data_IF_799756547494
#
_entry.id   IF_799756547494
#
_cell.length_a   1.000
_cell.length_b   1.000
_cell.length_c   1.000
_cell.angle_alpha   90.00
_cell.angle_beta   90.00
_cell.angle_gamma   90.00
#
_symmetry.space_group_name_H-M   'P 1'
#
loop_
_entity.id
_entity.type
_entity.pdbx_description
1 polymer ?
#
# COMPACT_ATOMS: atom_id res chain seq x y z
N UNK A 1 -1.13 -35.71 7.67
CA UNK A 1 -0.94 -34.96 6.90
C UNK A 1 -1.90 -34.71 5.75
N UNK A 2 -2.17 -33.84 4.98
CA UNK A 2 -3.22 -34.22 3.82
C UNK A 2 -2.45 -34.89 2.70
N UNK A 3 -3.01 -35.36 1.83
CA UNK A 3 -2.68 -36.24 0.91
C UNK A 3 -2.34 -35.38 -0.28
N UNK A 4 -1.26 -35.11 -1.07
CA UNK A 4 -0.96 -34.99 -2.44
C UNK A 4 -2.13 -34.25 -3.27
N UNK A 5 -2.90 -35.25 -3.46
CA UNK A 5 -4.65 -35.72 -4.06
C UNK A 5 -5.04 -34.28 -3.80
N UNK A 6 -5.39 -34.55 -2.28
CA UNK A 6 -6.60 -33.52 -1.45
C UNK A 6 -5.80 -32.07 -1.75
N UNK A 7 -4.56 -31.71 -1.23
CA UNK A 7 -3.75 -30.47 -1.57
C UNK A 7 -4.07 -29.99 -3.15
N UNK A 8 -4.23 -30.95 -4.27
CA UNK A 8 -4.14 -30.64 -5.62
C UNK A 8 -5.97 -30.27 -5.97
N UNK A 9 -6.91 -30.83 -5.30
CA UNK A 9 -7.99 -30.62 -4.72
C UNK A 9 -8.25 -29.33 -4.51
N UNK A 10 -7.85 -29.24 -3.38
CA UNK A 10 -8.15 -28.19 -2.19
C UNK A 10 -7.65 -27.03 -2.98
N UNK A 11 -6.81 -26.83 -3.82
CA UNK A 11 -5.87 -25.44 -4.75
C UNK A 11 -7.10 -25.65 -5.62
N UNK A 12 -7.16 -26.14 -6.39
CA UNK A 12 -8.49 -26.10 -7.42
C UNK A 12 -9.70 -25.15 -6.91
N UNK A 13 -10.31 -26.17 -6.09
CA UNK A 13 -11.64 -25.16 -4.98
C UNK A 13 -11.10 -23.72 -4.98
N UNK A 14 -9.94 -23.81 -4.08
CA UNK A 14 -10.03 -22.27 -3.68
C UNK A 14 -9.61 -21.91 -4.60
N UNK A 15 -9.03 -21.81 -6.16
CA UNK A 15 -8.99 -20.75 -7.37
C UNK A 15 -9.92 -20.50 -8.15
N UNK A 16 -11.48 -21.56 -8.10
CA UNK A 16 -12.41 -21.48 -9.01
C UNK A 16 -13.28 -20.15 -7.73
N UNK A 17 -13.01 -20.86 -6.71
CA UNK A 17 -14.12 -19.72 -5.41
C UNK A 17 -13.65 -18.16 -5.88
N UNK A 18 -12.58 -18.54 -5.23
CA UNK A 18 -11.72 -17.16 -6.02
C UNK A 18 -12.14 -15.74 -6.89
N UNK A 19 -12.39 -17.07 -8.43
CA UNK A 19 -12.72 -16.56 -9.39
C UNK A 19 -13.80 -16.21 -9.08
N UNK A 20 -14.97 -16.53 -8.83
CA UNK A 20 -16.66 -17.25 -8.78
C UNK A 20 -16.86 -15.79 -7.73
N UNK A 21 -16.56 -15.78 -6.28
CA UNK A 21 -16.68 -14.87 -5.66
C UNK A 21 -16.25 -14.21 -5.18
N UNK A 22 -14.76 -13.37 -5.64
CA UNK A 22 -14.09 -12.29 -5.50
C UNK A 22 -14.00 -11.28 -6.20
N UNK A 23 -13.65 -12.16 -7.77
CA UNK A 23 -13.12 -11.34 -8.82
C UNK A 23 -14.60 -11.01 -9.78
N UNK A 24 -15.54 -12.21 -9.95
CA UNK A 24 -16.73 -11.68 -10.31
C UNK A 24 -17.68 -11.58 -10.04
N UNK A 25 -17.43 -11.60 -8.43
CA UNK A 25 -18.73 -11.02 -7.14
C UNK A 25 -19.96 -12.16 -7.38
N UNK A 26 -19.92 -13.12 -8.15
CA UNK A 26 -21.60 -13.45 -8.48
C UNK A 26 -21.77 -14.47 -6.57
N UNK A 27 -23.05 -13.96 -6.46
CA UNK A 27 -23.70 -14.36 -5.42
C UNK A 27 -24.23 -15.96 -5.15
N UNK A 28 -24.14 -16.74 -6.39
CA UNK A 28 -24.66 -17.89 -6.74
C UNK A 28 -24.28 -18.17 -8.42
N UNK A 29 -24.99 -19.34 -8.11
CA UNK A 29 -24.70 -20.19 -10.08
C UNK A 29 -25.99 -19.25 -11.04
N UNK A 30 -27.03 -18.38 -10.63
CA UNK A 30 -27.88 -18.52 -11.38
C UNK A 30 -27.19 -16.85 -11.83
N UNK A 31 -26.39 -16.47 -11.49
CA UNK A 31 -25.78 -14.78 -11.33
C UNK A 31 -24.84 -15.04 -12.87
N UNK A 32 -24.64 -16.22 -13.11
CA UNK A 32 -23.77 -16.35 -14.17
C UNK A 32 -24.50 -17.04 -15.22
N UNK A 33 -25.62 -16.94 -15.64
CA UNK A 33 -26.95 -17.51 -16.62
C UNK A 33 -26.83 -19.14 -16.75
N UNK A 34 -27.67 -19.64 -17.36
CA UNK A 34 -27.94 -20.86 -17.90
C UNK A 34 -26.65 -21.78 -18.78
N UNK A 35 -25.98 -21.33 -19.53
CA UNK A 35 -25.23 -21.71 -20.08
C UNK A 35 -23.52 -20.78 -19.96
N UNK A 36 -22.66 -21.75 -19.60
CA UNK A 36 -21.87 -20.85 -18.79
C UNK A 36 -20.38 -21.73 -19.98
N UNK A 37 -19.74 -21.03 -20.57
CA UNK A 37 -18.60 -21.07 -21.52
C UNK A 37 -17.22 -20.76 -20.51
N UNK A 38 -16.08 -21.68 -20.59
CA UNK A 38 -14.82 -20.90 -19.85
C UNK A 38 -13.88 -21.22 -21.35
N UNK A 39 -13.22 -20.22 -20.72
CA UNK A 39 -12.40 -20.00 -21.67
C UNK A 39 -10.52 -19.37 -21.24
N UNK A 40 -9.83 -19.87 -21.95
CA UNK A 40 -7.76 -19.71 -21.23
C UNK A 40 -7.62 -20.89 -20.90
N UNK A 41 -5.81 -21.03 -20.96
CA UNK A 41 -5.26 -22.10 -20.74
C UNK A 41 -5.14 -22.70 -19.23
N UNK A 42 -5.81 -22.15 -18.36
CA UNK A 42 -6.17 -22.25 -17.10
C UNK A 42 -7.25 -23.57 -16.84
N UNK A 43 -8.22 -23.52 -17.85
CA UNK A 43 -9.44 -24.71 -18.37
C UNK A 43 -8.88 -25.86 -19.14
N UNK A 44 -7.78 -25.87 -19.73
CA UNK A 44 -7.11 -27.34 -20.15
C UNK A 44 -7.12 -28.15 -18.77
N UNK A 45 -6.66 -27.34 -17.95
CA UNK A 45 -6.75 -28.55 -16.43
C UNK A 45 -8.33 -29.10 -16.40
N UNK A 46 -8.04 -30.42 -16.28
CA UNK A 46 -9.77 -30.80 -15.76
C UNK A 46 -9.86 -30.92 -14.39
N UNK A 47 -9.27 -30.65 -13.94
CA UNK A 47 -9.34 -30.31 -11.88
C UNK A 47 -9.88 -29.19 -11.43
N UNK A 48 -9.50 -28.00 -12.48
CA UNK A 48 -10.09 -26.92 -12.04
C UNK A 48 -11.39 -26.88 -13.10
N UNK A 49 -11.84 -27.23 -14.60
CA UNK A 49 -13.09 -27.37 -14.95
C UNK A 49 -13.95 -28.42 -14.08
N UNK A 50 -13.32 -29.34 -13.53
CA UNK A 50 -14.53 -30.17 -12.45
C UNK A 50 -14.63 -29.75 -11.05
N UNK A 51 -13.88 -28.85 -10.79
CA UNK A 51 -14.22 -27.82 -9.74
C UNK A 51 -14.86 -26.60 -9.75
N UNK A 52 -15.05 -25.76 -11.31
CA UNK A 52 -16.03 -24.95 -11.63
C UNK A 52 -17.43 -25.77 -11.80
N UNK A 53 -17.67 -26.46 -12.08
CA UNK A 53 -18.81 -27.52 -11.93
C UNK A 53 -19.01 -27.77 -11.12
N UNK A 54 -18.46 -28.41 -10.04
CA UNK A 54 -18.72 -28.92 -8.50
C UNK A 54 -19.33 -27.78 -7.95
N UNK A 55 -18.77 -26.40 -7.96
CA UNK A 55 -18.46 -24.88 -7.38
C UNK A 55 -20.51 -24.62 -7.49
N UNK A 56 -20.65 -24.81 -8.34
CA UNK A 56 -21.92 -24.00 -9.56
C UNK A 56 -22.96 -25.08 -9.48
N UNK A 57 -22.50 -26.27 -9.32
CA UNK A 57 -23.61 -27.57 -9.79
C UNK A 57 -24.36 -27.24 -11.26
N UNK A 58 -23.46 -27.17 -11.94
CA UNK A 58 -23.83 -26.95 -13.24
C UNK A 58 -22.55 -27.59 -14.15
N UNK A 59 -23.16 -28.43 -15.21
CA UNK A 59 -22.08 -28.27 -16.29
C UNK A 59 -21.51 -26.99 -17.12
N UNK A 60 -20.15 -27.06 -17.30
CA UNK A 60 -19.52 -26.08 -17.97
C UNK A 60 -19.03 -26.65 -19.38
N UNK A 61 -19.41 -25.09 -20.38
CA UNK A 61 -18.69 -26.17 -21.81
C UNK A 61 -17.17 -25.49 -22.04
N UNK A 62 -16.25 -26.15 -22.07
CA UNK A 62 -14.99 -25.99 -22.19
C UNK A 62 -14.89 -26.61 -23.78
N UNK A 63 -14.62 -25.05 -24.58
CA UNK A 63 -14.48 -25.21 -26.27
C UNK A 63 -12.60 -26.24 -26.29
N UNK A 64 -13.07 -26.73 -27.84
CA UNK A 64 -11.78 -27.20 -27.89
C UNK A 64 -10.63 -26.24 -28.20
N UNK A 65 -11.08 -24.85 -28.39
CA UNK A 65 -9.93 -24.03 -29.09
C UNK A 65 -9.77 -23.12 -27.48
N UNK A 66 -10.46 -23.65 -26.34
CA UNK A 66 -10.98 -22.64 -25.14
C UNK A 66 -8.87 -21.68 -24.77
N UNK A 67 -7.84 -22.84 -24.88
CA UNK A 67 -6.90 -21.86 -24.64
C UNK A 67 -6.38 -20.72 -25.85
N UNK A 68 -7.25 -20.49 -27.28
CA UNK A 68 -6.77 -19.55 -27.78
C UNK A 68 -8.18 -18.50 -28.23
N UNK A 69 -9.25 -18.95 -27.35
CA UNK A 69 -10.88 -17.88 -27.47
C UNK A 69 -10.06 -16.58 -27.81
N UNK A 70 -9.03 -16.21 -27.28
CA UNK A 70 -8.70 -14.43 -27.10
C UNK A 70 -8.46 -14.35 -28.48
N UNK A 71 -7.47 -15.25 -29.00
CA UNK A 71 -6.68 -14.55 -30.15
C UNK A 71 -8.10 -14.83 -31.17
N UNK A 72 -9.04 -16.00 -31.00
CA UNK A 72 -9.87 -15.92 -32.20
C UNK A 72 -10.82 -15.05 -32.01
N UNK A 73 -11.28 -14.28 -30.80
CA UNK A 73 -11.75 -13.06 -30.61
C UNK A 73 -11.49 -12.15 -31.21
N UNK A 74 -10.18 -11.75 -30.76
CA UNK A 74 -9.26 -10.55 -31.49
C UNK A 74 -9.20 -10.74 -33.16
N UNK A 75 -9.31 -12.00 -33.66
CA UNK A 75 -9.11 -11.95 -35.70
C UNK A 75 -10.71 -11.94 -35.31
N UNK A 76 -11.99 -12.21 -34.77
CA UNK A 76 -13.21 -11.72 -35.45
C UNK A 76 -13.10 -10.45 -35.29
N UNK A 77 -12.78 -9.58 -33.94
CA UNK A 77 -12.95 -8.11 -33.61
C UNK A 77 -11.98 -7.21 -35.42
N UNK A 78 -11.26 -7.76 -35.56
CA UNK A 78 -9.65 -6.95 -36.47
C UNK A 78 -10.61 -7.46 -37.83
N UNK A 79 -11.37 -8.29 -38.07
CA UNK A 79 -12.36 -9.07 -39.48
C UNK A 79 -13.37 -7.48 -39.09
N UNK A 80 -14.33 -7.30 -38.28
CA UNK A 80 -15.32 -6.17 -38.14
C UNK A 80 -14.98 -5.08 -38.58
N UNK A 81 -13.71 -4.72 -38.39
CA UNK A 81 -13.07 -3.09 -38.31
C UNK A 81 -13.20 -3.08 -39.49
N UNK A 82 -12.58 -3.87 -40.85
CA UNK A 82 -13.00 -3.60 -42.28
C UNK A 82 -11.31 -2.79 -42.74
N UNK A 83 -10.37 -2.72 -41.72
CA UNK A 83 -9.08 -2.13 -42.11
C UNK A 83 -8.81 -2.31 -44.07
N UNK A 84 -8.78 -0.98 -44.44
CA UNK A 84 -8.24 -1.35 -45.70
C UNK A 84 -6.58 -2.31 -45.56
N UNK A 85 -5.64 -1.63 -44.97
CA UNK A 85 -4.29 -2.15 -44.71
C UNK A 85 -3.98 -2.58 -43.34
N UNK A 86 -3.40 -4.17 -43.44
CA UNK A 86 -2.88 -4.92 -42.34
C UNK A 86 -1.57 -4.17 -42.03
N UNK A 87 -0.90 -4.18 -40.85
CA UNK A 87 0.32 -3.73 -39.92
C UNK A 87 1.06 -5.09 -39.64
N UNK A 88 0.74 -6.25 -39.76
CA UNK A 88 1.83 -7.19 -40.24
C UNK A 88 2.56 -7.50 -41.08
N UNK A 89 4.07 -7.48 -40.84
CA UNK A 89 4.93 -8.04 -41.39
C UNK A 89 4.49 -8.67 -42.96
N UNK A 90 5.43 -8.70 -43.81
CA UNK A 90 5.13 -9.02 -44.81
C UNK A 90 5.88 -10.74 -45.04
N UNK A 91 5.55 -11.46 -45.62
CA UNK A 91 6.20 -13.17 -45.04
C UNK A 91 7.68 -13.45 -45.73
N UNK A 92 8.14 -12.30 -46.62
CA UNK A 92 9.25 -12.79 -46.36
C UNK A 92 10.48 -11.86 -45.06
N UNK A 93 9.42 -10.81 -44.38
CA UNK A 93 10.12 -9.99 -43.37
C UNK A 93 9.79 -11.08 -42.28
N UNK A 94 9.15 -11.61 -42.14
CA UNK A 94 8.42 -12.60 -41.47
C UNK A 94 9.65 -13.76 -41.31
N UNK A 95 9.84 -14.53 -42.30
CA UNK A 95 11.26 -15.55 -42.51
C UNK A 95 12.93 -14.46 -41.69
N UNK A 96 12.65 -13.89 -41.85
CA UNK A 96 14.01 -12.87 -41.89
C UNK A 96 14.20 -12.05 -40.50
N UNK A 97 13.00 -12.20 -40.29
CA UNK A 97 12.89 -11.52 -38.23
C UNK A 97 13.36 -12.49 -37.54
N UNK A 98 13.88 -11.75 -36.96
CA UNK A 98 15.00 -12.11 -35.66
C UNK A 98 14.96 -11.16 -34.80
N UNK A 99 15.13 -11.89 -33.13
CA UNK A 99 14.45 -11.39 -31.94
C UNK A 99 15.19 -12.30 -30.75
N UNK A 100 15.85 -11.27 -29.74
CA UNK A 100 16.71 -11.72 -28.44
C UNK A 100 15.67 -10.94 -27.66
N UNK A 101 15.80 -11.82 -26.82
CA UNK A 101 15.22 -11.08 -25.29
C UNK A 101 16.12 -11.82 -24.27
N UNK A 102 16.65 -10.00 -23.73
CA UNK A 102 17.88 -10.57 -22.60
C UNK A 102 17.59 -9.93 -20.88
N UNK A 103 16.90 -10.60 -19.85
CA UNK A 103 16.61 -10.04 -18.76
C UNK A 103 17.31 -9.72 -18.12
N UNK A 104 17.62 -8.63 -17.61
CA UNK A 104 18.34 -7.50 -16.92
C UNK A 104 17.46 -6.79 -15.41
N UNK A 105 18.37 -6.48 -14.47
CA UNK A 105 17.66 -5.61 -13.48
C UNK A 105 17.98 -4.09 -13.67
N UNK A 106 17.00 -3.21 -13.55
CA UNK A 106 17.20 -1.59 -13.08
C UNK A 106 17.98 -1.11 -12.23
N UNK A 107 18.79 -0.69 -12.17
CA UNK A 107 19.68 0.23 -11.61
C UNK A 107 19.51 1.78 -11.27
N UNK A 108 18.85 1.91 -11.90
CA UNK A 108 18.03 3.60 -11.58
C UNK A 108 17.72 4.32 -10.50
N UNK A 109 17.08 3.14 -9.94
CA UNK A 109 16.45 3.49 -8.18
C UNK A 109 16.77 2.25 -7.23
N UNK A 110 15.84 2.73 -6.29
CA UNK A 110 15.50 1.37 -5.17
C UNK A 110 14.44 0.60 -5.88
N UNK A 111 13.61 0.62 -6.60
CA UNK A 111 12.50 -0.16 -6.51
C UNK A 111 13.08 -1.44 -7.63
N UNK A 112 14.78 -1.39 -8.25
CA UNK A 112 15.29 -2.76 -9.02
C UNK A 112 14.49 -3.41 -10.06
N UNK A 113 13.49 -2.48 -11.01
CA UNK A 113 12.62 -3.23 -11.44
C UNK A 113 13.52 -4.73 -12.56
N UNK A 114 12.68 -5.74 -12.75
CA UNK A 114 13.07 -6.79 -13.47
C UNK A 114 12.71 -6.40 -14.99
N UNK A 115 13.89 -6.50 -16.07
CA UNK A 115 13.63 -6.04 -17.05
C UNK A 115 13.78 -7.21 -18.13
N UNK A 116 13.19 -6.88 -19.37
CA UNK A 116 13.58 -7.33 -20.40
C UNK A 116 13.90 -6.91 -21.77
N UNK A 117 14.85 -6.77 -22.01
CA UNK A 117 15.41 -5.82 -23.02
C UNK A 117 15.55 -7.17 -24.48
N UNK A 118 14.34 -6.49 -25.45
CA UNK A 118 13.92 -6.94 -26.54
C UNK A 118 15.03 -6.29 -27.40
N UNK A 119 15.71 -7.22 -28.22
CA UNK A 119 16.06 -6.53 -29.47
C UNK A 119 16.01 -6.91 -30.72
N UNK A 120 15.29 -6.46 -31.69
CA UNK A 120 14.78 -6.74 -33.04
C UNK A 120 15.85 -6.54 -34.16
N UNK A 121 15.69 -7.10 -35.32
CA UNK A 121 16.19 -6.91 -36.65
C UNK A 121 16.29 -5.14 -36.68
N UNK A 122 17.80 -4.59 -37.34
CA UNK A 122 18.47 -3.14 -37.41
C UNK A 122 18.20 -3.06 -36.38
N UNK A 123 18.85 -3.21 -35.32
CA UNK A 123 18.73 -3.21 -33.62
C UNK A 123 17.96 -1.86 -32.71
N UNK A 124 16.39 -1.90 -33.49
CA UNK A 124 15.82 -1.51 -32.53
C UNK A 124 15.17 -2.32 -31.41
N UNK A 125 15.15 -1.05 -30.58
CA UNK A 125 15.05 -2.27 -28.72
C UNK A 125 13.86 -1.78 -28.40
N UNK A 126 13.23 -2.71 -28.00
CA UNK A 126 12.04 -2.62 -26.69
C UNK A 126 12.34 -3.24 -25.33
N UNK A 127 11.66 -2.31 -24.36
CA UNK A 127 11.93 -2.43 -22.74
C UNK A 127 10.71 -3.33 -22.32
N UNK A 128 10.83 -4.17 -21.78
CA UNK A 128 9.48 -4.40 -21.21
C UNK A 128 9.85 -4.13 -19.34
N UNK A 129 9.03 -4.59 -18.56
CA UNK A 129 8.67 -4.91 -17.14
C UNK A 129 9.52 -3.22 -16.11
N UNK A 130 9.64 -2.14 -16.80
CA UNK A 130 9.59 -1.24 -16.58
C UNK A 130 8.67 -0.70 -15.73
N UNK A 131 8.64 0.25 -14.96
CA UNK A 131 8.11 0.87 -14.22
C UNK A 131 7.91 2.40 -14.49
N UNK A 132 8.51 2.67 -14.87
CA UNK A 132 8.97 4.09 -15.49
C UNK A 132 9.84 4.63 -16.53
N UNK A 133 9.51 5.51 -17.27
CA UNK A 133 9.96 5.71 -18.34
C UNK A 133 12.19 6.22 -18.68
N UNK A 134 12.79 6.00 -17.20
CA UNK A 134 14.13 6.12 -17.03
C UNK A 134 15.14 4.88 -17.86
N UNK A 135 14.62 3.62 -17.89
CA UNK A 135 15.40 2.67 -18.82
C UNK A 135 14.92 2.71 -20.39
N UNK A 136 13.96 3.60 -20.76
CA UNK A 136 13.68 3.89 -22.22
C UNK A 136 15.02 4.79 -22.51
N UNK A 137 15.57 5.48 -22.28
CA UNK A 137 16.82 6.34 -21.94
C UNK A 137 15.68 7.57 -22.21
N UNK A 138 14.60 7.75 -22.03
CA UNK A 138 14.04 9.65 -22.25
C UNK A 138 14.90 10.37 -21.15
N UNK A 139 15.07 11.47 -21.36
CA UNK A 139 15.44 12.53 -20.51
C UNK A 139 14.53 12.59 -19.14
N UNK A 140 15.33 12.77 -18.26
CA UNK A 140 14.61 13.09 -17.63
C UNK A 140 13.89 14.17 -17.16
N UNK A 141 12.29 14.11 -17.09
CA UNK A 141 11.65 15.35 -17.20
C UNK A 141 12.35 16.13 -15.66
N UNK A 142 12.49 17.12 -15.67
CA UNK A 142 13.01 17.69 -14.82
C UNK A 142 11.48 18.68 -13.59
N UNK A 143 10.84 17.67 -13.38
CA UNK A 143 10.02 17.62 -12.75
C UNK A 143 10.34 17.91 -11.41
N UNK A 144 9.74 18.82 -10.46
CA UNK A 144 10.12 18.58 -9.21
C UNK A 144 10.05 17.65 -8.18
N UNK A 145 11.10 16.83 -7.60
CA UNK A 145 10.64 15.32 -6.67
C UNK A 145 9.93 15.74 -5.53
N UNK A 146 8.87 16.01 -5.53
CA UNK A 146 8.15 16.81 -4.64
C UNK A 146 7.48 15.57 -3.20
N UNK A 147 7.69 13.75 -3.66
CA UNK A 147 7.91 12.99 -2.95
C UNK A 147 9.12 12.96 -1.94
N UNK A 148 10.24 13.43 -2.49
CA UNK A 148 11.55 13.33 -1.76
C UNK A 148 11.76 14.49 -1.04
N UNK A 149 10.92 15.43 -1.59
CA UNK A 149 11.29 16.94 -0.78
C UNK A 149 10.23 16.88 0.34
N UNK A 150 8.50 16.50 0.29
CA UNK A 150 7.94 16.10 1.36
C UNK A 150 9.28 15.40 2.24
N UNK A 151 9.17 14.26 1.91
CA UNK A 151 10.02 13.30 3.26
C UNK A 151 11.30 13.42 3.46
N UNK A 152 12.10 14.93 2.75
CA UNK A 152 13.32 15.15 3.49
C UNK A 152 12.90 16.91 4.62
N UNK A 153 11.91 17.38 4.15
CA UNK A 153 11.40 18.16 5.12
C UNK A 153 10.95 18.04 6.24
N UNK A 154 10.07 16.62 6.13
CA UNK A 154 9.43 15.64 7.26
C UNK A 154 10.86 15.43 8.53
N UNK A 155 11.41 14.44 7.64
CA UNK A 155 12.77 14.17 8.64
C UNK A 155 13.42 15.26 9.14
N UNK A 156 13.71 16.37 8.75
CA UNK A 156 14.39 17.32 9.11
C UNK A 156 13.89 17.82 10.47
N UNK A 157 12.84 18.28 10.50
CA UNK A 157 12.10 18.67 12.13
C UNK A 157 12.77 17.64 13.03
N UNK A 158 13.29 16.37 12.84
CA UNK A 158 14.07 15.82 13.92
C UNK A 158 15.29 16.90 14.53
N UNK A 159 16.05 16.97 13.04
CA UNK A 159 16.78 17.97 13.71
C UNK A 159 16.95 19.60 14.05
N UNK A 160 16.14 19.69 13.97
CA UNK A 160 15.65 21.48 14.65
C UNK A 160 15.20 21.59 16.25
N UNK A 161 15.39 20.26 16.99
CA UNK A 161 15.28 20.85 18.14
C UNK A 161 13.96 20.19 18.82
N UNK A 162 14.29 18.97 19.32
CA UNK A 162 13.40 17.85 19.61
C UNK A 162 12.45 18.28 21.25
N UNK A 163 12.71 19.15 21.21
CA UNK A 163 12.22 19.29 22.73
C UNK A 163 13.65 19.45 23.67
N UNK A 164 13.05 20.04 24.94
CA UNK A 164 13.44 19.90 26.51
C UNK A 164 14.08 18.15 26.83
N UNK A 165 12.90 17.42 26.68
CA UNK A 165 13.11 16.38 27.33
C UNK A 165 13.08 16.06 28.82
N UNK A 166 12.32 17.04 29.15
CA UNK A 166 11.92 17.57 30.76
C UNK A 166 10.75 16.24 31.22
N UNK A 167 10.06 16.26 30.32
CA UNK A 167 8.85 15.41 30.34
C UNK A 167 8.93 13.87 29.87
N UNK A 168 9.85 13.85 29.30
CA UNK A 168 10.30 12.24 29.24
C UNK A 168 10.18 12.34 27.10
N UNK A 169 10.98 11.19 27.17
CA UNK A 169 10.73 11.03 25.38
C UNK A 169 9.63 10.27 24.90
N UNK A 170 9.04 11.23 23.95
CA UNK A 170 7.45 10.55 23.10
C UNK A 170 7.80 10.07 21.59
N UNK A 171 7.96 8.63 21.47
CA UNK A 171 8.04 8.33 20.48
C UNK A 171 6.73 8.51 19.59
N UNK A 172 7.36 8.61 18.07
CA UNK A 172 6.51 8.68 16.92
C UNK A 172 6.67 7.76 15.89
N UNK A 173 5.77 6.77 15.47
CA UNK A 173 5.65 5.67 14.34
C UNK A 173 6.09 6.54 13.34
N UNK A 174 6.89 6.52 12.45
CA UNK A 174 6.65 7.35 11.32
C UNK A 174 5.94 6.68 9.80
N UNK A 175 4.91 6.66 9.98
CA UNK A 175 3.92 5.92 8.87
C UNK A 175 2.89 6.00 8.40
N UNK A 176 2.42 5.93 7.73
CA UNK A 176 0.87 6.08 7.78
C UNK A 176 -0.30 7.32 7.69
N UNK A 177 -0.91 7.98 8.82
CA UNK A 177 -1.03 8.94 9.05
C UNK A 177 -0.45 9.88 9.75
N UNK A 178 0.64 8.88 10.38
CA UNK A 178 1.76 9.60 11.18
C UNK A 178 2.31 10.42 10.42
N UNK A 179 3.05 9.53 9.44
CA UNK A 179 3.56 10.45 8.20
C UNK A 179 3.19 11.87 7.70
N UNK A 180 1.78 12.42 7.48
CA UNK A 180 1.64 13.41 6.87
C UNK A 180 0.90 14.50 7.93
N UNK A 181 0.14 13.68 9.40
CA UNK A 181 0.36 14.96 10.34
C UNK A 181 1.60 14.62 11.46
N UNK A 182 3.16 14.33 10.83
CA UNK A 182 4.20 14.82 11.56
C UNK A 182 4.23 15.87 12.40
N UNK A 183 4.10 17.09 11.22
CA UNK A 183 4.43 18.58 11.77
C UNK A 183 3.79 19.16 12.82
N UNK A 184 1.86 18.88 12.88
CA UNK A 184 1.08 19.00 13.95
C UNK A 184 1.82 17.89 15.31
N UNK A 185 2.08 17.08 14.83
CA UNK A 185 2.16 16.16 16.42
C UNK A 185 3.92 16.44 16.69
N UNK A 186 4.66 16.54 16.27
CA UNK A 186 5.72 16.89 16.65
C UNK A 186 6.16 18.29 17.49
N UNK A 187 5.21 19.58 16.81
CA UNK A 187 5.10 20.70 17.55
C UNK A 187 4.42 20.53 18.64
N UNK A 188 3.52 19.90 18.62
CA UNK A 188 2.73 19.58 19.84
C UNK A 188 3.11 18.99 20.83
N UNK A 189 4.18 17.94 21.13
CA UNK A 189 5.13 17.48 21.73
C UNK A 189 6.65 17.87 22.13
N UNK A 190 6.62 18.78 21.39
CA UNK A 190 8.19 19.44 21.52
C UNK A 190 7.68 20.69 22.21
N UNK A 191 6.00 21.39 21.98
CA UNK A 191 5.89 22.49 22.84
C UNK A 191 5.61 22.39 24.29
N UNK A 192 4.91 21.11 24.31
CA UNK A 192 5.00 20.45 25.80
C UNK A 192 6.26 19.72 26.65
N UNK A 193 7.14 20.51 26.08
CA UNK A 193 8.58 19.69 26.53
C UNK A 193 9.13 18.41 26.73
N UNK A 194 8.19 17.61 25.55
CA UNK A 194 8.87 16.27 25.31
C UNK A 194 10.31 16.61 24.59
N UNK A 195 10.82 15.35 24.35
CA UNK A 195 11.92 15.15 23.06
C UNK A 195 11.28 14.10 22.53
N UNK A 196 10.51 14.37 21.14
CA UNK A 196 10.21 13.55 20.22
C UNK A 196 11.78 12.91 19.56
N UNK A 197 10.92 11.70 19.03
CA UNK A 197 11.57 10.15 18.42
C UNK A 197 11.21 9.91 18.07
N UNK A 198 11.58 10.28 16.38
CA UNK A 198 11.15 9.54 15.13
C UNK A 198 11.73 8.25 15.50
N UNK A 199 10.50 7.24 14.68
CA UNK A 199 11.09 5.41 14.23
C UNK A 199 12.26 5.87 12.86
N UNK A 200 13.04 4.71 12.82
CA UNK A 200 13.84 4.70 11.82
C UNK A 200 13.26 4.31 10.32
N UNK A 201 13.77 4.87 9.55
CA UNK A 201 13.29 4.59 8.08
C UNK A 201 12.74 3.55 7.80
N UNK A 202 11.66 3.45 6.82
CA UNK A 202 10.70 2.49 6.56
C UNK A 202 11.91 1.69 5.96
N UNK A 203 12.36 0.58 6.01
CA UNK A 203 13.20 -0.55 5.34
C UNK A 203 12.56 -1.71 5.22
N UNK A 204 13.27 -2.94 4.51
CA UNK A 204 13.43 -4.45 4.67
C UNK A 204 13.74 -4.76 5.56
N UNK A 205 14.93 -4.28 6.45
CA UNK A 205 14.86 -5.00 7.80
C UNK A 205 14.11 -4.23 8.89
N UNK A 206 13.48 -3.13 8.85
CA UNK A 206 12.39 -2.86 9.60
C UNK A 206 11.16 -3.69 9.52
N UNK A 207 10.66 -3.94 8.12
CA UNK A 207 9.78 -4.96 7.98
C UNK A 207 9.92 -6.18 8.94
N UNK A 208 11.34 -6.62 8.42
CA UNK A 208 11.99 -7.63 8.70
C UNK A 208 11.65 -8.22 10.93
N UNK A 209 11.76 -6.99 11.19
CA UNK A 209 12.09 -6.78 12.50
C UNK A 209 10.22 -7.34 13.22
N UNK A 210 9.16 -6.32 12.28
CA UNK A 210 8.10 -6.70 12.98
C UNK A 210 7.33 -7.65 12.62
N UNK A 211 7.99 -8.20 11.56
CA UNK A 211 6.92 -9.61 10.48
C UNK A 211 6.34 -10.39 11.46
N UNK A 212 6.78 -11.20 12.66
CA UNK A 212 6.14 -12.25 13.50
C UNK A 212 5.05 -11.76 14.28
N UNK A 213 4.50 -10.06 14.37
CA UNK A 213 3.61 -9.89 14.94
C UNK A 213 2.61 -9.61 13.92
N UNK A 214 2.74 -9.70 13.41
CA UNK A 214 2.10 -9.30 12.06
C UNK A 214 0.75 -10.18 11.63
N UNK A 215 -1.21 -10.72 11.98
CA UNK A 215 -1.76 -10.97 12.26
C UNK A 215 -2.35 -11.80 10.74
N UNK A 216 -2.35 -10.74 9.97
CA UNK A 216 -2.60 -10.92 8.36
C UNK A 216 -1.79 -10.53 7.19
N UNK A 217 -1.84 -11.22 6.49
CA UNK A 217 -1.02 -11.06 5.32
C UNK A 217 -1.80 -10.36 4.17
N UNK A 218 -3.14 -10.44 4.19
CA UNK A 218 -4.12 -9.05 4.00
C UNK A 218 -3.70 -7.67 3.69
N UNK A 219 -3.42 -7.33 4.64
CA UNK A 219 -3.07 -5.89 4.87
C UNK A 219 -1.91 -5.29 4.14
N UNK A 220 -2.40 -4.02 3.69
CA UNK A 220 -1.12 -3.30 3.08
C UNK A 220 -0.02 -3.24 3.73
N UNK A 221 1.46 -3.46 2.37
CA UNK A 221 2.25 -2.89 2.91
C UNK A 221 2.74 -2.34 3.98
N UNK A 222 2.62 -0.67 3.62
CA UNK A 222 2.64 -0.03 4.71
C UNK A 222 2.53 0.23 6.38
N UNK A 223 0.68 -0.86 6.35
CA UNK A 223 0.85 -1.02 7.43
C UNK A 223 1.48 -1.82 8.46
N UNK A 224 1.61 -3.05 7.73
CA UNK A 224 2.79 -4.21 7.71
C UNK A 224 4.24 -3.77 8.85
N UNK A 225 4.71 -2.44 7.80
CA UNK A 225 5.63 -1.84 8.79
C UNK A 225 5.95 -0.97 9.61
N UNK A 226 4.52 -0.76 10.00
CA UNK A 226 3.98 -0.13 11.59
C UNK A 226 4.63 -1.03 12.29
N UNK A 227 4.37 -2.57 12.39
CA UNK A 227 4.74 -3.40 13.54
C UNK A 227 6.61 -3.41 13.27
N UNK A 228 7.09 -3.12 12.75
CA UNK A 228 8.58 -2.76 13.08
C UNK A 228 8.72 -1.45 13.45
N UNK A 229 8.28 -0.33 13.35
CA UNK A 229 8.47 1.15 13.57
C UNK A 229 7.91 0.95 15.14
N UNK A 230 6.90 0.73 15.56
CA UNK A 230 6.94 0.63 17.13
C UNK A 230 7.35 0.13 17.57
N UNK A 231 8.29 -1.24 17.14
CA UNK A 231 9.00 -2.06 18.43
C UNK A 231 10.73 -1.54 18.20
N UNK A 232 11.00 -0.94 16.95
CA UNK A 232 11.60 0.13 17.16
C UNK A 232 11.95 1.34 17.94
N UNK A 233 10.69 1.80 18.49
CA UNK A 233 10.75 2.76 19.62
C UNK A 233 10.96 2.26 20.78
N UNK A 234 9.99 1.23 21.02
CA UNK A 234 10.70 0.51 22.44
C UNK A 234 12.02 -0.36 22.74
N UNK A 235 12.54 -0.56 21.59
CA UNK A 235 14.03 -0.78 21.76
C UNK A 235 15.15 0.59 21.94
N UNK A 236 14.65 1.55 21.23
CA UNK A 236 15.05 3.07 21.64
C UNK A 236 15.08 3.52 22.99
N UNK A 237 14.45 3.21 23.59
CA UNK A 237 13.98 3.21 24.82
C UNK A 237 12.95 4.66 25.38
N UNK A 238 12.11 4.81 24.48
CA UNK A 238 11.16 6.29 24.50
C UNK A 238 10.15 5.80 25.93
N UNK A 239 9.66 6.61 26.51
CA UNK A 239 8.86 6.10 27.58
C UNK A 239 7.37 6.48 27.44
N UNK A 240 7.07 6.90 26.26
CA UNK A 240 6.00 6.55 25.65
C UNK A 240 5.79 6.65 24.23
N UNK A 241 4.85 6.24 23.28
CA UNK A 241 4.52 6.14 22.10
C UNK A 241 3.19 6.26 21.86
N UNK A 242 2.75 7.27 20.40
CA UNK A 242 1.74 8.30 20.59
C UNK A 242 1.64 8.01 18.83
N UNK A 243 0.23 6.92 19.16
CA UNK A 243 -0.15 6.42 18.01
C UNK A 243 -1.70 6.62 17.66
N UNK A 244 -2.23 7.97 17.68
CA UNK A 244 -3.73 7.95 17.84
C UNK A 244 -4.63 7.19 16.69
N UNK A 245 -5.76 6.87 17.02
CA UNK A 245 -6.89 6.26 15.89
C UNK A 245 -7.12 7.41 15.61
N UNK A 246 -7.55 8.02 14.16
CA UNK A 246 -8.05 8.75 13.30
C UNK A 246 -8.99 8.14 12.09
N UNK A 247 -9.87 8.10 12.62
CA UNK A 247 -10.94 8.34 11.52
C UNK A 247 -11.31 9.09 10.06
N UNK A 248 -11.38 10.07 10.85
CA UNK A 248 -11.25 11.38 10.07
C UNK A 248 -10.39 12.61 10.04
N UNK A 249 -9.18 12.79 8.41
CA UNK A 249 -8.83 13.70 7.95
C UNK A 249 -9.24 15.19 7.84
N UNK A 250 -8.32 16.36 7.96
CA UNK A 250 -8.90 17.26 7.61
C UNK A 250 -9.67 17.53 6.26
N UNK A 251 -10.40 18.90 6.26
CA UNK A 251 -11.22 18.64 4.73
C UNK A 251 -9.82 19.93 3.93
N UNK A 252 -9.53 19.95 3.32
CA UNK A 252 -8.68 20.38 2.14
C UNK A 252 -9.39 21.04 1.25
N UNK A 253 -10.55 20.99 1.02
CA UNK A 253 -11.53 21.24 0.21
C UNK A 253 -11.14 21.10 -1.76
N UNK A 254 -10.66 19.91 -1.31
CA UNK A 254 -10.39 19.23 -2.82
C UNK A 254 -11.04 18.41 -2.94
N UNK A 255 -11.39 17.35 -2.18
CA UNK A 255 -12.68 15.94 -2.58
C UNK A 255 -13.70 16.33 -1.29
N UNK A 256 -14.48 14.94 -1.88
CA UNK A 256 -15.79 15.11 -1.37
C UNK A 256 -15.46 13.86 -0.14
N UNK A 257 -14.44 13.28 0.15
CA UNK A 257 -14.22 12.16 1.20
C UNK A 257 -12.84 12.35 1.69
N UNK A 258 -13.28 12.80 3.65
CA UNK A 258 -12.09 12.73 4.34
C UNK A 258 -11.77 11.84 5.22
N UNK A 259 -12.66 10.34 5.35
CA UNK A 259 -12.42 8.98 5.85
C UNK A 259 -11.38 8.52 5.64
N UNK A 260 -10.32 8.15 7.13
CA UNK A 260 -9.41 7.30 6.32
C UNK A 260 -9.68 6.01 5.80
N UNK A 261 -9.16 5.41 5.42
CA UNK A 261 -9.22 3.99 5.15
C UNK A 261 -9.11 3.07 6.29
N UNK A 262 -10.20 2.00 6.96
CA UNK A 262 -10.37 1.66 8.14
C UNK A 262 -8.49 0.97 8.75
N UNK A 263 -7.83 0.71 7.92
CA UNK A 263 -6.22 -0.13 8.14
C UNK A 263 -6.07 1.80 8.90
N UNK A 264 -6.02 2.46 8.24
CA UNK A 264 -5.31 3.50 8.97
C UNK A 264 -5.84 4.13 9.97
N UNK A 265 -6.93 3.78 10.13
CA UNK A 265 -8.06 4.51 11.11
C UNK A 265 -7.62 3.64 12.65
N UNK A 266 -7.87 2.49 12.44
CA UNK A 266 -7.76 1.56 13.69
C UNK A 266 -6.37 0.40 13.87
N UNK A 267 -5.22 0.98 13.13
CA UNK A 267 -4.25 0.07 13.15
C UNK A 267 -3.64 0.01 14.65
N UNK A 268 -3.81 1.55 14.91
CA UNK A 268 -3.30 1.47 16.34
C UNK A 268 -3.69 0.50 17.76
N UNK A 269 -4.65 -0.10 17.31
CA UNK A 269 -5.58 -1.05 18.16
C UNK A 269 -4.73 -2.08 18.41
N UNK A 270 -4.81 -2.39 16.64
CA UNK A 270 -4.39 -4.22 16.21
C UNK A 270 -3.11 -3.97 16.77
N UNK A 271 -2.19 -2.97 16.44
CA UNK A 271 -1.10 -3.04 17.04
C UNK A 271 -1.04 -3.53 18.71
N UNK A 272 -1.43 -3.13 19.44
CA UNK A 272 -1.49 -2.49 20.40
C UNK A 272 -2.33 -4.39 21.59
N UNK A 273 -2.79 -4.90 20.42
CA UNK A 273 -3.47 -6.32 20.58
C UNK A 273 -2.35 -7.40 20.02
N UNK A 274 -1.19 -6.94 18.94
CA UNK A 274 -0.56 -7.82 18.82
C UNK A 274 1.30 -7.76 18.54
N UNK A 275 1.52 -6.56 19.59
CA UNK A 275 2.50 -6.37 19.58
C UNK A 275 2.97 -6.59 21.16
N UNK A 276 3.18 -7.79 21.45
CA UNK A 276 3.62 -8.04 22.95
C UNK A 276 4.80 -6.63 23.51
N UNK A 277 5.57 -6.68 22.94
CA UNK A 277 6.76 -5.61 23.13
C UNK A 277 6.32 -4.13 24.07
N UNK A 278 5.19 -4.08 22.82
CA UNK A 278 4.14 -2.55 23.34
C UNK A 278 4.18 -2.96 24.56
N UNK A 279 4.01 -3.52 25.76
CA UNK A 279 3.91 -3.40 27.03
C UNK A 279 4.50 -3.35 28.09
N UNK A 280 5.97 -3.25 27.21
CA UNK A 280 6.72 -2.51 28.22
C UNK A 280 7.43 -1.00 28.16
N UNK A 281 6.32 -0.59 27.30
CA UNK A 281 6.33 1.33 27.38
C UNK A 281 4.88 1.55 27.40
N UNK A 282 4.71 3.20 27.49
CA UNK A 282 3.72 3.78 27.88
C UNK A 282 3.00 3.34 26.06
N UNK A 283 1.96 2.92 25.58
CA UNK A 283 1.91 2.85 24.32
C UNK A 283 0.20 3.80 24.54
N UNK A 284 -0.09 4.65 23.70
CA UNK A 284 -1.23 5.37 23.89
C UNK A 284 -1.87 5.53 22.78
N UNK A 285 -2.78 4.90 22.18
CA UNK A 285 -3.66 4.72 21.27
C UNK A 285 -5.24 5.19 21.05
N UNK A 286 -5.25 6.81 21.81
CA UNK A 286 -6.68 6.99 21.76
C UNK A 286 -7.39 7.32 20.32
N UNK A 287 -8.55 7.83 20.32
CA UNK A 287 -9.41 8.18 19.50
C UNK A 287 -9.16 9.81 19.40
N UNK A 288 -8.66 10.53 18.43
CA UNK A 288 -8.70 11.64 18.21
C UNK A 288 -8.60 11.89 16.70
N UNK A 289 -9.31 13.09 16.64
CA UNK A 289 -9.57 13.97 15.05
C UNK A 289 -8.91 15.01 14.61
N UNK A 290 -8.42 15.74 14.03
CA UNK A 290 -7.79 17.10 14.32
C UNK A 290 -8.75 17.89 13.37
N UNK A 291 -9.34 17.33 12.90
CA UNK A 291 -11.05 18.33 11.88
C UNK A 291 -11.51 19.23 12.62
N UNK A 292 -12.06 19.16 13.99
CA UNK A 292 -12.97 19.35 14.62
C UNK A 292 -12.00 20.48 15.84
N UNK A 293 -11.45 21.19 15.80
CA UNK A 293 -10.49 22.01 16.01
C UNK A 293 -11.02 21.83 18.13
N UNK A 294 -12.61 22.33 18.23
CA UNK A 294 -12.81 22.79 19.56
C UNK A 294 -13.21 20.96 20.32
N UNK A 295 -13.53 20.04 19.64
CA UNK A 295 -13.65 18.74 20.32
C UNK A 295 -12.33 18.13 20.92
N UNK A 296 -11.50 18.54 19.09
CA UNK A 296 -9.49 18.05 20.00
C UNK A 296 -9.23 18.62 20.82
N UNK A 297 -9.39 19.99 21.08
CA UNK A 297 -8.80 21.02 22.21
C UNK A 297 -9.11 20.07 23.10
N UNK A 298 -10.27 20.01 23.54
CA UNK A 298 -11.11 19.60 24.70
C UNK A 298 -10.83 17.76 24.85
N UNK A 299 -10.72 17.03 24.39
CA UNK A 299 -10.26 15.75 24.07
C UNK A 299 -8.48 15.34 24.64
N UNK A 300 -8.02 16.53 23.73
CA UNK A 300 -6.40 16.36 23.41
C UNK A 300 -6.05 16.48 25.41
N UNK A 301 -7.12 18.10 25.76
CA UNK A 301 -6.73 18.03 27.17
C UNK A 301 -6.58 17.36 28.25
N UNK A 302 -8.02 16.37 28.19
CA UNK A 302 -7.81 15.78 29.08
C UNK A 302 -7.03 14.51 29.05
N UNK A 303 -6.60 14.03 27.67
CA UNK A 303 -5.46 12.67 27.78
C UNK A 303 -4.06 13.06 28.37
N UNK A 304 -4.04 14.30 28.04
CA UNK A 304 -2.57 15.46 28.47
C UNK A 304 -2.59 15.50 30.34
N UNK A 305 -3.96 15.59 30.84
CA UNK A 305 -3.81 15.62 31.80
C UNK A 305 -4.01 14.15 32.56
N UNK A 306 -4.52 13.27 32.17
CA UNK A 306 -4.72 12.31 32.21
C UNK A 306 -3.55 11.33 32.73
N UNK A 307 -2.69 11.41 31.34
CA UNK A 307 -1.66 10.83 31.05
C UNK A 307 0.03 11.28 31.80
N UNK A 308 0.21 12.67 31.71
CA UNK A 308 1.41 13.76 32.10
C UNK A 308 1.01 14.95 32.76
N UNK A 309 -0.34 15.19 33.48
CA UNK A 309 -0.66 15.98 34.39
C UNK A 309 -0.52 17.47 33.82
N UNK A 310 -0.43 17.54 32.64
CA UNK A 310 -0.38 19.00 31.81
C UNK A 310 -1.29 19.46 32.18
N UNK A 311 -1.46 20.51 32.64
CA UNK A 311 -2.63 21.44 32.62
C UNK A 311 -3.23 21.79 31.50
N UNK A 312 -4.30 21.93 31.21
CA UNK A 312 -5.29 22.53 30.05
C UNK A 312 -4.74 23.56 29.50
N UNK A 313 -4.37 24.77 30.09
CA UNK A 313 -4.09 26.13 29.18
C UNK A 313 -2.49 26.13 28.36
N UNK A 314 -1.82 25.07 29.24
CA UNK A 314 -0.53 24.53 28.52
C UNK A 314 -0.74 23.74 27.07
N UNK A 315 -1.78 22.78 27.23
CA UNK A 315 -2.39 21.84 26.25
C UNK A 315 -2.90 22.58 25.04
N UNK A 316 -3.96 23.21 25.80
CA UNK A 316 -4.29 24.60 24.52
C UNK A 316 -3.43 25.13 23.37
N UNK A 317 -2.22 25.83 24.31
CA UNK A 317 -1.60 26.77 23.63
C UNK A 317 -0.28 25.78 22.81
N UNK A 318 -0.49 24.70 23.08
CA UNK A 318 0.53 23.74 22.46
C UNK A 318 -0.28 23.28 21.03
N UNK A 319 -1.57 22.81 20.98
CA UNK A 319 -2.55 22.73 20.30
C UNK A 319 -2.99 24.10 19.32
N UNK A 320 -2.50 25.05 19.36
CA UNK A 320 -2.96 25.98 18.95
C UNK A 320 -1.51 26.29 17.76
N UNK A 321 -0.50 26.01 18.60
CA UNK A 321 0.44 26.30 17.83
C UNK A 321 1.04 25.17 16.68
N UNK A 322 0.55 23.97 16.80
CA UNK A 322 0.32 23.06 15.81
C UNK A 322 -0.04 22.83 14.83
N UNK A 323 -1.70 23.59 15.11
CA UNK A 323 -2.08 23.74 13.71
C UNK A 323 -1.66 24.96 12.77
N UNK A 324 -1.01 25.93 13.35
CA UNK A 324 -0.47 26.79 12.98
C UNK A 324 0.91 26.02 11.76
N UNK A 325 1.86 25.40 12.86
CA UNK A 325 2.90 24.50 11.99
C UNK A 325 2.48 23.55 10.71
N UNK A 326 1.31 22.88 11.04
CA UNK A 326 0.71 22.18 9.88
C UNK A 326 -0.12 22.57 9.00
N UNK A 327 -0.47 23.99 9.02
CA UNK A 327 -1.14 24.71 8.07
C UNK A 327 -0.02 25.42 6.96
N UNK A 328 1.39 25.70 7.87
CA UNK A 328 3.12 26.73 7.50
C UNK A 328 3.45 25.09 6.37
N UNK A 329 3.61 23.89 6.68
CA UNK A 329 4.23 22.99 6.06
C UNK A 329 2.87 22.25 4.92
N UNK A 330 1.42 22.39 4.93
CA UNK A 330 0.49 22.27 3.93
C UNK A 330 0.83 23.23 2.78
N UNK A 331 0.85 24.85 3.43
CA UNK A 331 1.04 25.63 2.46
C UNK A 331 2.23 25.45 1.64
N UNK A 332 3.65 25.17 2.24
CA UNK A 332 4.82 25.36 1.42
C UNK A 332 4.92 24.09 0.71
N UNK A 333 4.12 22.76 0.99
CA UNK A 333 3.86 21.72 0.23
C UNK A 333 3.14 21.82 -1.40
N UNK A 334 2.31 22.91 -1.25
CA UNK A 334 1.71 22.60 -2.15
C UNK A 334 1.87 24.03 -3.24
#
# INVERSE_FOLDING_TARGET
GASVEDISAGLSISIVKNAVYKVIRAANADDLGQHIVVQGGTFHNDAVLRAFEQELGRNVTRPTISGIMGAFGAALYARDLHLEKSALLSEEALQSFSHTAKPTTCNLCTNHCSLTVNTFDGGRRFISGNRCSRPLGKAKVENPDLMTYKYKKLRALQGKGNGSGVRGRMGIPFGLNMYENLPFWFEFFTRLNFEVVLSPESSRKLYLKGQHTIPSDTVCYPAKLLHGHVEALVEEGVDAIWYPCMSYNNDEGIGDNHYNCPVVAYYPELLAANVPLLKQTKFLNPYVGLWRHKDFEKRIAQLMEEHFSIPRRETAAAAKASYAAYDAYVHDVR
#
